data_IF_305011197274
#
_entry.id   IF_305011197274
#
_cell.length_a   1.000
_cell.length_b   1.000
_cell.length_c   1.000
_cell.angle_alpha   90.00
_cell.angle_beta   90.00
_cell.angle_gamma   90.00
#
_symmetry.space_group_name_H-M   'P 1'
#
loop_
_entity.id
_entity.type
_entity.pdbx_description
1 polymer ?
#
# COMPACT_ATOMS: atom_id res chain seq x y z
N UNK A 1 30.52 52.90 -11.58
CA UNK A 1 30.57 54.51 -10.32
C UNK A 1 29.10 55.02 -10.55
N UNK A 2 28.28 54.55 -9.94
CA UNK A 2 26.91 54.92 -10.37
C UNK A 2 26.19 54.59 -9.00
N UNK A 3 25.98 55.35 -8.03
CA UNK A 3 25.14 55.21 -6.77
C UNK A 3 23.66 55.86 -7.35
N UNK A 4 22.29 55.39 -6.58
CA UNK A 4 21.49 56.30 -6.48
C UNK A 4 20.54 54.93 -5.40
N UNK A 5 20.52 55.21 -4.32
CA UNK A 5 19.58 55.90 -4.24
C UNK A 5 18.23 55.38 -3.34
N UNK A 6 17.63 55.16 -2.22
CA UNK A 6 16.48 54.66 -1.57
C UNK A 6 15.16 55.91 -1.30
N UNK A 7 14.15 55.33 -1.65
CA UNK A 7 12.92 56.21 -1.43
C UNK A 7 12.18 55.23 -0.37
N UNK A 8 11.85 55.20 0.41
CA UNK A 8 10.95 54.35 1.56
C UNK A 8 9.27 55.94 1.10
N UNK A 9 8.59 54.57 0.98
CA UNK A 9 7.10 55.83 1.31
C UNK A 9 6.30 55.23 1.99
N UNK A 10 5.87 55.79 2.69
CA UNK A 10 4.31 55.49 3.57
C UNK A 10 3.28 56.17 3.27
N UNK A 11 2.14 55.31 2.48
CA UNK A 11 1.28 56.18 2.69
C UNK A 11 -0.14 55.82 3.54
N UNK A 12 -0.77 56.46 4.20
CA UNK A 12 -1.52 56.57 5.39
C UNK A 12 -3.07 56.46 5.00
N UNK A 13 -4.28 55.83 5.61
CA UNK A 13 -5.17 56.49 5.04
C UNK A 13 -5.95 56.24 4.15
N UNK A 14 -7.54 55.49 4.34
CA UNK A 14 -8.70 55.91 4.59
C UNK A 14 -9.62 55.14 5.57
N UNK A 15 -10.66 55.87 6.49
CA UNK A 15 -11.43 55.17 7.30
C UNK A 15 -13.02 55.29 6.65
N UNK A 16 -14.43 54.35 7.48
CA UNK A 16 -15.34 54.69 7.45
C UNK A 16 -16.08 54.31 6.38
N UNK A 17 -17.54 53.82 6.43
CA UNK A 17 -18.58 54.04 7.11
C UNK A 17 -19.08 52.49 7.23
N UNK A 18 -19.55 51.17 8.69
CA UNK A 18 -21.11 51.41 8.59
C UNK A 18 -22.12 50.34 8.48
N UNK A 19 -22.84 48.98 8.33
CA UNK A 19 -23.33 49.15 9.90
C UNK A 19 -24.13 47.25 9.65
N UNK A 20 -23.32 46.71 11.04
CA UNK A 20 -24.20 45.79 11.16
C UNK A 20 -25.68 45.57 10.92
N UNK A 21 -25.66 43.99 10.43
CA UNK A 21 -26.97 43.21 10.79
C UNK A 21 -26.56 41.90 10.57
N UNK A 22 -26.76 40.73 11.72
CA UNK A 22 -26.56 40.07 12.15
C UNK A 22 -27.77 38.69 11.63
N UNK A 23 -27.39 37.31 10.70
CA UNK A 23 -27.95 36.55 11.33
C UNK A 23 -27.77 35.26 10.21
N UNK A 24 -27.46 34.35 10.53
CA UNK A 24 -26.28 33.28 10.26
C UNK A 24 -26.67 32.15 9.24
N UNK A 25 -25.90 32.15 8.01
CA UNK A 25 -25.51 30.78 7.44
C UNK A 25 -24.37 30.44 6.78
N UNK A 26 -23.49 29.65 6.48
CA UNK A 26 -22.22 29.36 6.23
C UNK A 26 -22.22 29.03 4.93
N UNK A 27 -21.92 29.65 4.07
CA UNK A 27 -20.87 28.70 2.80
C UNK A 27 -19.75 28.87 2.24
N UNK A 28 -19.24 28.04 1.57
CA UNK A 28 -18.51 27.51 2.23
C UNK A 28 -17.33 28.14 0.67
N UNK A 29 -15.68 28.66 0.96
CA UNK A 29 -14.80 28.56 0.25
C UNK A 29 -12.98 28.36 0.85
N UNK A 30 -12.82 27.38 -0.13
CA UNK A 30 -11.96 26.61 0.10
C UNK A 30 -10.27 27.31 0.16
N UNK A 31 -9.69 27.54 1.35
CA UNK A 31 -8.32 28.29 1.21
C UNK A 31 -7.27 27.09 1.45
N UNK A 32 -6.75 26.27 0.68
CA UNK A 32 -5.77 25.67 0.88
C UNK A 32 -4.59 26.22 1.17
N UNK A 33 -4.25 25.60 2.70
CA UNK A 33 -3.62 26.03 3.27
C UNK A 33 -2.17 24.61 3.36
N UNK A 34 -1.22 25.20 2.77
CA UNK A 34 -0.06 24.03 2.42
C UNK A 34 0.78 23.82 4.05
N UNK A 35 0.43 23.17 4.86
CA UNK A 35 1.19 22.38 5.71
C UNK A 35 2.65 21.66 5.25
N UNK A 36 3.49 22.36 5.23
CA UNK A 36 4.89 21.74 5.75
C UNK A 36 5.02 20.65 6.94
N UNK A 37 4.81 19.44 6.77
CA UNK A 37 4.80 18.60 8.34
C UNK A 37 6.26 18.96 8.80
N UNK A 38 6.77 19.59 9.78
CA UNK A 38 7.88 19.87 10.58
C UNK A 38 8.53 18.50 11.22
N UNK A 39 9.31 18.07 11.14
CA UNK A 39 9.60 16.78 11.98
C UNK A 39 9.76 17.38 13.50
N UNK A 40 9.31 16.58 14.44
CA UNK A 40 9.40 16.74 15.60
C UNK A 40 10.83 16.98 15.89
N UNK A 41 11.78 18.34 16.65
CA UNK A 41 12.62 18.29 16.77
C UNK A 41 12.98 17.62 18.18
N UNK A 42 14.01 16.32 18.20
CA UNK A 42 14.63 16.05 19.48
C UNK A 42 14.58 16.15 21.06
N UNK A 43 13.32 16.54 21.00
CA UNK A 43 12.89 16.81 22.61
C UNK A 43 13.40 16.01 23.72
N UNK A 44 13.92 14.89 23.42
CA UNK A 44 13.85 13.78 24.37
C UNK A 44 15.56 13.92 25.33
N UNK A 45 15.55 13.14 26.39
CA UNK A 45 17.02 12.89 26.66
C UNK A 45 17.49 11.73 26.38
N UNK A 46 17.29 11.11 25.49
CA UNK A 46 17.83 10.27 24.75
C UNK A 46 19.13 9.92 23.97
N UNK A 47 20.21 9.30 24.09
CA UNK A 47 21.78 9.05 23.82
C UNK A 47 21.86 7.93 22.98
N UNK A 48 21.33 6.82 22.98
CA UNK A 48 21.27 5.66 22.33
C UNK A 48 20.03 5.38 21.76
N UNK A 49 19.98 4.43 20.57
CA UNK A 49 18.31 4.08 20.39
C UNK A 49 18.81 2.41 19.87
N UNK A 50 18.03 1.27 20.00
CA UNK A 50 17.84 0.44 19.34
C UNK A 50 16.11 0.39 18.32
N UNK A 51 16.34 0.22 17.36
CA UNK A 51 15.07 0.04 16.16
C UNK A 51 15.51 -1.47 15.34
N UNK A 52 14.58 -2.09 15.39
CA UNK A 52 13.63 -3.33 15.14
C UNK A 52 12.56 -3.16 13.59
N UNK A 53 13.65 -3.64 12.44
CA UNK A 53 12.93 -2.97 10.99
C UNK A 53 12.78 -4.30 10.39
N UNK A 54 11.21 -4.73 10.26
CA UNK A 54 10.99 -5.72 9.51
C UNK A 54 12.00 -5.97 8.01
N UNK A 55 12.29 -7.05 7.78
CA UNK A 55 12.93 -7.02 6.26
C UNK A 55 11.72 -7.09 5.16
N UNK A 56 10.34 -7.28 5.38
CA UNK A 56 9.35 -7.27 4.34
C UNK A 56 8.31 -6.15 4.62
N UNK A 57 7.72 -5.15 4.01
CA UNK A 57 6.54 -4.37 4.22
C UNK A 57 5.45 -4.78 3.51
N UNK A 58 4.26 -4.49 3.20
CA UNK A 58 3.48 -5.01 2.32
C UNK A 58 2.18 -3.41 1.84
N UNK A 59 2.78 -3.45 0.58
CA UNK A 59 1.88 -2.30 0.04
C UNK A 59 0.36 -1.87 0.39
N UNK A 60 0.15 -1.10 0.84
CA UNK A 60 -1.37 -0.74 1.10
C UNK A 60 -1.55 -1.23 2.68
N UNK A 61 -0.91 -1.90 3.57
CA UNK A 61 -0.80 -1.89 4.76
C UNK A 61 -0.33 -1.24 5.72
N UNK A 62 -1.14 -1.39 7.09
CA UNK A 62 0.07 -0.70 8.01
C UNK A 62 1.39 -1.09 8.54
N UNK A 63 2.48 -0.86 8.31
CA UNK A 63 3.66 -0.78 8.49
C UNK A 63 4.02 -0.35 10.11
N UNK A 64 4.76 -1.32 10.64
CA UNK A 64 5.24 -1.17 12.47
C UNK A 64 6.55 -1.26 12.71
N UNK A 65 7.17 -0.55 13.60
CA UNK A 65 8.36 -0.62 13.57
C UNK A 65 8.48 -0.64 15.48
N UNK A 66 9.42 -1.05 15.81
CA UNK A 66 9.77 -0.65 17.49
C UNK A 66 11.44 -0.30 17.69
N UNK A 67 10.92 0.68 18.63
CA UNK A 67 12.17 1.02 19.49
C UNK A 67 12.45 0.85 20.54
N UNK A 68 13.59 0.95 21.26
CA UNK A 68 14.24 1.20 22.28
C UNK A 68 14.85 2.27 22.59
N UNK A 69 15.10 3.82 23.28
CA UNK A 69 15.21 4.44 23.32
C UNK A 69 15.90 4.28 25.23
N UNK A 70 17.44 5.02 25.04
CA UNK A 70 18.37 4.77 25.93
C UNK A 70 19.02 6.53 26.51
N UNK A 71 18.76 6.77 27.94
CA UNK A 71 19.72 7.68 28.59
C UNK A 71 20.90 6.89 29.46
N UNK A 72 22.09 6.60 28.69
CA UNK A 72 23.30 5.85 29.40
C UNK A 72 22.63 4.51 29.52
N UNK A 73 22.74 4.00 31.02
CA UNK A 73 22.21 3.03 31.65
C UNK A 73 20.66 3.55 32.28
N UNK A 74 19.60 4.24 31.77
CA UNK A 74 18.38 4.19 32.15
C UNK A 74 17.57 4.26 30.93
N UNK A 75 15.94 4.27 30.64
CA UNK A 75 15.20 4.70 30.01
C UNK A 75 15.47 6.01 29.35
N UNK A 76 15.59 5.93 28.39
CA UNK A 76 15.59 7.22 27.14
C UNK A 76 14.15 7.39 26.60
N UNK A 77 13.90 8.95 26.77
CA UNK A 77 12.64 9.18 26.19
C UNK A 77 13.18 10.18 25.13
N UNK A 78 12.35 10.30 24.02
CA UNK A 78 12.68 10.87 23.00
C UNK A 78 11.84 10.80 21.55
N UNK A 79 12.00 11.58 20.26
CA UNK A 79 11.23 10.88 18.90
C UNK A 79 11.76 9.99 18.24
N UNK A 80 11.38 9.20 17.97
CA UNK A 80 11.37 8.45 16.48
C UNK A 80 10.85 8.53 15.42
N UNK A 81 11.44 9.05 14.32
CA UNK A 81 10.64 8.63 12.96
C UNK A 81 11.64 7.61 12.17
N UNK A 82 10.95 7.15 11.03
CA UNK A 82 10.76 6.07 10.00
C UNK A 82 10.24 6.93 8.78
N UNK A 83 11.39 6.83 7.78
CA UNK A 83 10.55 7.41 6.06
C UNK A 83 11.25 5.83 5.82
N UNK A 84 10.05 5.37 4.30
CA UNK A 84 10.39 4.29 3.38
C UNK A 84 10.74 5.30 2.61
N UNK A 85 11.98 4.93 1.34
CA UNK A 85 11.84 5.68 0.87
C UNK A 85 12.59 4.81 -0.59
N UNK A 86 11.89 5.29 -1.83
CA UNK A 86 12.16 4.76 -2.99
C UNK A 86 12.62 5.48 -3.44
N UNK A 87 14.27 5.61 -3.78
CA UNK A 87 15.26 5.68 -4.30
C UNK A 87 15.96 7.18 -3.51
N UNK A 88 15.34 8.29 -3.86
CA UNK A 88 15.42 9.73 -3.21
C UNK A 88 13.81 10.40 -2.73
N UNK A 89 12.66 9.49 -3.17
CA UNK A 89 11.67 10.12 -2.89
C UNK A 89 11.57 9.35 -1.44
N UNK A 90 10.56 10.15 -0.99
CA UNK A 90 10.02 9.75 1.02
C UNK A 90 8.50 8.88 0.12
N UNK A 91 8.57 7.76 0.39
CA UNK A 91 6.86 7.27 -0.04
C UNK A 91 6.17 7.14 0.76
N UNK A 92 6.27 7.30 1.90
CA UNK A 92 6.08 7.41 3.47
C UNK A 92 6.73 7.69 4.66
N UNK A 93 6.08 8.32 5.48
CA UNK A 93 6.96 8.69 6.59
C UNK A 93 6.39 8.58 7.90
N UNK A 94 6.50 8.12 9.31
CA UNK A 94 5.92 8.28 10.12
C UNK A 94 6.83 8.92 11.31
N UNK A 95 5.96 9.46 12.43
CA UNK A 95 7.26 9.73 14.11
C UNK A 95 6.01 9.01 14.73
N UNK A 96 6.50 9.08 16.27
CA UNK A 96 6.17 8.50 17.64
C UNK A 96 7.08 9.28 18.66
N UNK A 97 6.42 9.93 20.19
CA UNK A 97 6.85 9.60 21.40
C UNK A 97 7.55 8.41 21.75
N UNK A 98 8.79 8.37 22.19
CA UNK A 98 8.79 6.88 22.35
C UNK A 98 9.48 6.83 24.05
N UNK A 99 8.65 6.02 25.29
CA UNK A 99 9.07 6.11 26.32
C UNK A 99 9.80 5.02 26.29
N UNK A 100 10.96 4.96 26.91
CA UNK A 100 11.53 3.49 27.14
C UNK A 100 11.36 2.73 25.47
N UNK A 101 10.86 2.03 25.26
CA UNK A 101 10.35 1.08 24.29
C UNK A 101 9.10 1.53 23.60
N UNK A 102 8.37 1.91 22.33
CA UNK A 102 7.05 2.04 21.84
C UNK A 102 7.69 2.22 20.39
N UNK A 103 6.18 1.95 19.89
CA UNK A 103 6.26 1.61 18.59
C UNK A 103 6.24 3.09 17.51
N UNK A 104 6.52 3.00 16.08
CA UNK A 104 6.09 4.03 15.03
C UNK A 104 4.95 3.11 13.43
N UNK A 105 4.02 3.36 13.86
CA UNK A 105 3.13 2.90 12.81
C UNK A 105 2.72 3.76 12.20
N UNK A 106 2.87 3.64 10.83
CA UNK A 106 1.90 4.62 9.86
C UNK A 106 1.36 3.57 8.49
N UNK A 107 -0.06 3.75 7.51
CA UNK A 107 -0.33 3.17 6.37
C UNK A 107 0.78 3.20 5.61
N UNK A 108 1.33 2.22 4.91
CA UNK A 108 2.19 2.39 3.68
C UNK A 108 0.94 2.59 2.35
N UNK A 109 1.25 3.61 1.87
CA UNK A 109 0.38 3.51 0.40
C UNK A 109 1.01 2.19 -0.69
N UNK A 110 -0.22 2.39 -1.63
CA UNK A 110 -0.07 1.18 -2.64
C UNK A 110 0.84 1.51 -2.94
N UNK A 111 2.00 0.90 -3.33
CA UNK A 111 3.30 1.09 -3.95
C UNK A 111 3.21 -0.33 -5.13
N UNK A 112 4.05 0.12 -6.13
CA UNK A 112 5.07 -1.24 -6.49
C UNK A 112 5.57 -2.01 -5.85
N UNK A 113 5.52 -3.20 -6.15
CA UNK A 113 6.18 -4.47 -5.29
C UNK A 113 7.89 -4.63 -6.04
N UNK A 114 9.22 -4.20 -4.74
CA UNK A 114 10.50 -4.12 -5.67
C UNK A 114 11.11 -3.90 -4.00
N UNK A 115 12.32 -3.18 -4.01
CA UNK A 115 13.41 -3.30 -3.23
C UNK A 115 13.43 -1.41 -2.93
N UNK A 116 13.18 -1.11 -1.57
CA UNK A 116 12.95 0.33 -0.76
C UNK A 116 14.32 0.17 0.09
N UNK A 117 14.28 1.34 1.04
CA UNK A 117 15.11 1.46 1.48
C UNK A 117 14.29 2.19 2.92
N UNK A 118 14.43 2.10 4.01
CA UNK A 118 14.01 2.66 5.21
C UNK A 118 14.95 2.87 6.20
N UNK A 119 15.10 4.40 6.60
CA UNK A 119 15.49 5.22 6.78
C UNK A 119 14.89 5.69 8.68
N UNK A 120 15.45 5.01 9.84
CA UNK A 120 15.34 5.60 11.09
C UNK A 120 15.89 6.79 11.55
N UNK A 121 15.42 7.49 11.95
CA UNK A 121 16.14 8.45 13.06
C UNK A 121 15.65 8.31 14.39
N UNK A 122 16.49 8.65 15.48
CA UNK A 122 16.09 8.59 17.25
C UNK A 122 17.44 9.26 17.56
N UNK A 123 17.27 10.10 19.04
CA UNK A 123 18.68 9.80 19.62
C UNK A 123 19.58 11.20 19.06
N UNK A 124 19.49 11.83 18.40
CA UNK A 124 20.27 12.69 17.16
C UNK A 124 20.71 11.44 15.74
N UNK A 125 20.20 10.43 15.98
CA UNK A 125 21.22 9.09 14.58
C UNK A 125 20.43 8.94 13.68
N UNK A 126 21.00 8.78 12.57
CA UNK A 126 20.16 8.21 11.34
C UNK A 126 20.87 6.83 10.83
N UNK A 127 19.92 6.18 10.74
CA UNK A 127 20.52 4.95 9.94
C UNK A 127 19.80 4.41 8.77
N UNK A 128 20.19 3.59 7.95
CA UNK A 128 19.35 3.04 6.63
C UNK A 128 19.63 2.36 6.15
N UNK A 129 18.43 0.85 6.04
CA UNK A 129 18.47 -0.54 5.94
C UNK A 129 17.53 -0.46 4.75
N UNK A 130 17.78 -1.66 3.59
CA UNK A 130 17.18 -2.19 2.67
C UNK A 130 16.25 -2.78 3.69
N UNK A 131 14.79 -2.73 2.69
CA UNK A 131 13.75 -3.78 2.96
C UNK A 131 12.82 -3.78 1.54
N UNK A 132 12.24 -5.38 1.24
CA UNK A 132 11.53 -5.14 -0.20
C UNK A 132 9.74 -4.86 0.59
N UNK A 133 9.07 -4.56 -0.45
CA UNK A 133 7.67 -4.57 -0.32
C UNK A 133 7.57 -5.51 -1.26
N UNK A 134 6.57 -6.40 -0.96
CA UNK A 134 5.32 -6.88 -1.72
C UNK A 134 3.73 -6.31 -1.59
N UNK A 135 3.24 -6.86 -2.70
CA UNK A 135 1.58 -6.78 -2.48
C UNK A 135 1.09 -7.37 -1.77
N UNK A 136 0.48 -6.09 -0.90
CA UNK A 136 -0.45 -6.10 0.03
C UNK A 136 -1.43 -7.17 -0.09
N UNK A 137 -1.90 -7.72 -1.13
CA UNK A 137 -3.28 -8.76 -1.62
C UNK A 137 -2.64 -10.15 -1.65
N UNK A 138 -2.90 -10.95 -1.32
CA UNK A 138 -2.52 -12.33 -1.53
C UNK A 138 -3.64 -12.84 -2.46
N UNK A 139 -3.54 -13.39 -3.68
CA UNK A 139 -4.39 -14.02 -4.82
C UNK A 139 -4.18 -15.47 -4.84
N UNK A 140 -5.14 -16.27 -4.42
CA UNK A 140 -5.57 -17.75 -5.18
C UNK A 140 -6.04 -18.38 -5.91
N UNK A 141 -6.29 -19.20 -6.95
CA UNK A 141 -7.20 -19.34 -7.81
C UNK A 141 -7.21 -21.24 -7.42
N UNK A 142 -8.50 -21.53 -7.17
CA UNK A 142 -8.45 -22.52 -7.73
C UNK A 142 -9.72 -23.38 -8.32
N UNK A 143 -9.86 -24.51 -8.77
CA UNK A 143 -10.74 -25.05 -9.58
C UNK A 143 -11.53 -26.42 -8.84
N UNK A 144 -12.77 -26.64 -9.08
CA UNK A 144 -13.13 -27.93 -8.94
C UNK A 144 -12.60 -29.50 -9.06
N UNK A 145 -11.76 -29.12 -10.36
CA UNK A 145 -11.07 -30.35 -10.50
C UNK A 145 -9.91 -29.86 -11.54
N UNK A 146 -8.94 -30.94 -11.17
CA UNK A 146 -7.67 -30.85 -11.98
C UNK A 146 -7.79 -31.22 -13.34
N UNK A 147 -8.59 -31.85 -13.65
CA UNK A 147 -8.80 -32.22 -15.08
C UNK A 147 -10.20 -32.36 -15.43
N UNK A 148 -10.68 -32.29 -16.97
CA UNK A 148 -11.60 -31.72 -16.98
C UNK A 148 -12.16 -32.22 -18.79
N UNK A 149 -13.38 -33.29 -18.94
CA UNK A 149 -13.75 -33.53 -20.18
C UNK A 149 -14.39 -32.58 -21.36
N UNK A 150 -13.50 -32.67 -22.45
CA UNK A 150 -14.84 -32.15 -23.54
C UNK A 150 -16.60 -31.70 -23.11
N UNK A 151 -17.20 -30.40 -23.51
CA UNK A 151 -18.01 -30.23 -22.90
C UNK A 151 -18.50 -30.20 -21.71
N UNK A 152 -17.55 -30.27 -20.32
CA UNK A 152 -17.77 -30.04 -19.39
C UNK A 152 -17.09 -28.53 -18.64
N UNK A 153 -18.02 -28.21 -17.47
CA UNK A 153 -17.74 -26.50 -16.98
C UNK A 153 -16.29 -26.57 -15.93
N UNK A 154 -15.67 -25.85 -16.48
CA UNK A 154 -14.51 -25.13 -15.64
C UNK A 154 -15.22 -24.18 -13.86
N UNK A 155 -14.88 -25.03 -12.96
CA UNK A 155 -15.61 -23.71 -12.10
C UNK A 155 -14.40 -23.22 -11.40
N UNK A 156 -14.63 -21.86 -11.36
CA UNK A 156 -12.99 -21.32 -11.03
C UNK A 156 -13.58 -20.61 -9.54
N UNK A 157 -12.49 -20.73 -8.33
CA UNK A 157 -12.78 -19.88 -7.63
C UNK A 157 -11.57 -19.01 -6.99
N UNK A 158 -11.73 -17.67 -7.16
CA UNK A 158 -10.54 -16.37 -6.69
C UNK A 158 -10.83 -16.09 -5.43
N UNK A 159 -9.75 -16.05 -4.55
CA UNK A 159 -9.29 -15.82 -3.01
C UNK A 159 -8.75 -14.73 -3.15
N UNK A 160 -9.19 -13.93 -2.73
CA UNK A 160 -8.13 -12.44 -2.29
C UNK A 160 -8.33 -12.51 -0.56
N UNK A 161 -6.77 -12.29 -0.01
CA UNK A 161 -6.21 -12.15 1.66
C UNK A 161 -5.73 -10.69 1.60
N UNK A 162 -5.61 -10.44 2.51
CA UNK A 162 -4.16 -9.70 3.19
C UNK A 162 -3.46 -10.59 3.38
N UNK A 163 -1.58 -9.71 4.14
CA UNK A 163 -0.43 -10.24 4.63
C UNK A 163 -0.39 -10.89 6.01
N UNK A 164 -2.16 -10.74 6.84
CA UNK A 164 -2.60 -11.21 8.16
C UNK A 164 -3.36 -12.29 7.51
N UNK A 165 -3.66 -12.63 6.48
CA UNK A 165 -4.52 -13.66 5.81
C UNK A 165 -6.02 -13.72 6.08
N UNK A 166 -6.58 -12.65 6.40
CA UNK A 166 -7.78 -11.61 6.24
C UNK A 166 -8.58 -11.84 5.11
N UNK A 167 -9.78 -12.18 4.20
CA UNK A 167 -10.14 -11.44 3.43
C UNK A 167 -10.34 -9.99 3.29
N UNK A 168 -10.03 -10.00 1.99
CA UNK A 168 -10.32 -8.59 1.37
C UNK A 168 -11.21 -8.38 -0.14
N UNK A 169 -11.47 -7.27 -0.26
CA UNK A 169 -11.91 -7.13 -1.39
C UNK A 169 -11.32 -6.47 -2.30
N UNK A 170 -11.08 -7.16 -3.48
CA UNK A 170 -10.81 -6.56 -4.32
C UNK A 170 -11.16 -6.92 -6.01
N UNK A 171 -10.87 -6.11 -6.80
CA UNK A 171 -10.90 -6.76 -8.74
C UNK A 171 -9.85 -7.17 -8.62
N UNK A 172 -9.94 -8.09 -9.14
CA UNK A 172 -9.21 -9.48 -9.68
C UNK A 172 -9.53 -9.62 -11.30
N UNK A 173 -8.68 -9.86 -12.22
CA UNK A 173 -8.93 -10.40 -13.60
C UNK A 173 -8.48 -11.15 -14.03
N UNK A 174 -9.77 -12.59 -14.30
CA UNK A 174 -9.35 -13.70 -14.62
C UNK A 174 -8.82 -14.28 -15.96
N UNK A 175 -7.91 -14.72 -16.41
CA UNK A 175 -7.43 -15.10 -17.63
C UNK A 175 -7.14 -16.49 -17.79
N UNK A 176 -7.71 -17.34 -18.99
CA UNK A 176 -7.84 -18.74 -19.29
C UNK A 176 -6.82 -18.83 -20.84
N UNK A 177 -5.85 -19.43 -20.94
CA UNK A 177 -4.90 -20.27 -21.69
C UNK A 177 -5.90 -21.33 -22.36
N UNK A 178 -5.77 -21.65 -23.76
CA UNK A 178 -5.98 -23.05 -24.07
C UNK A 178 -4.89 -23.75 -24.37
N UNK A 179 -4.46 -25.05 -24.48
CA UNK A 179 -3.02 -26.00 -24.81
C UNK A 179 -2.29 -25.20 -26.14
N UNK A 180 -2.79 -24.65 -26.69
CA UNK A 180 -1.96 -23.48 -27.72
C UNK A 180 -1.45 -22.27 -27.18
N UNK A 181 -2.20 -21.72 -26.52
CA UNK A 181 -1.44 -20.60 -25.59
C UNK A 181 -2.72 -19.30 -26.00
N UNK A 182 -3.39 -19.78 -26.45
CA UNK A 182 -4.75 -18.89 -27.33
C UNK A 182 -4.87 -18.54 -26.01
N UNK A 183 -5.59 -17.23 -25.66
CA UNK A 183 -6.13 -16.63 -25.12
C UNK A 183 -8.22 -16.78 -25.22
N UNK A 184 -8.46 -17.69 -24.38
CA UNK A 184 -10.20 -17.65 -24.92
C UNK A 184 -11.13 -17.28 -23.88
N UNK A 185 -10.70 -16.88 -22.79
CA UNK A 185 -11.28 -16.44 -21.53
C UNK A 185 -10.84 -15.23 -20.41
N UNK A 186 -11.35 -13.94 -20.46
CA UNK A 186 -11.20 -12.87 -19.73
C UNK A 186 -12.23 -12.39 -19.13
N UNK A 187 -11.84 -12.17 -17.25
CA UNK A 187 -12.84 -12.05 -16.88
C UNK A 187 -12.73 -11.14 -15.67
N UNK A 188 -13.25 -10.54 -15.32
CA UNK A 188 -13.08 -8.85 -14.41
C UNK A 188 -14.21 -9.43 -13.38
N UNK A 189 -13.87 -10.24 -12.34
CA UNK A 189 -14.55 -9.97 -10.63
C UNK A 189 -13.93 -9.11 -9.65
N UNK A 190 -14.87 -9.29 -8.89
CA UNK A 190 -14.83 -8.77 -7.64
C UNK A 190 -15.13 -9.72 -6.29
N UNK A 191 -13.91 -9.81 -5.72
CA UNK A 191 -14.32 -10.81 -4.33
C UNK A 191 -15.64 -10.01 -3.34
N UNK A 192 -15.76 -11.08 -2.60
CA UNK A 192 -17.11 -10.71 -1.57
C UNK A 192 -16.31 -10.21 -0.26
N UNK A 193 -17.34 -9.76 0.62
CA UNK A 193 -16.72 -9.66 2.37
C UNK A 193 -15.92 -10.62 2.60
N UNK A 194 -16.29 -11.93 2.31
CA UNK A 194 -15.33 -12.92 2.32
C UNK A 194 -14.18 -13.08 1.71
N UNK A 195 -13.90 -11.96 0.83
CA UNK A 195 -12.85 -12.59 0.04
C UNK A 195 -12.44 -13.14 -1.73
N UNK A 196 -14.20 -13.98 -1.42
CA UNK A 196 -14.02 -15.04 -2.21
C UNK A 196 -15.05 -14.14 -3.64
N UNK A 197 -14.82 -14.67 -5.14
CA UNK A 197 -15.86 -14.88 -6.37
C UNK A 197 -15.53 -16.09 -7.07
N UNK A 198 -16.41 -16.04 -7.59
CA UNK A 198 -16.96 -17.45 -8.18
C UNK A 198 -16.85 -17.15 -9.71
N UNK A 199 -16.26 -17.35 -10.98
CA UNK A 199 -16.49 -17.67 -12.41
C UNK A 199 -16.13 -18.99 -13.13
N UNK A 200 -16.93 -19.34 -14.12
CA UNK A 200 -17.26 -20.43 -14.86
C UNK A 200 -16.72 -20.32 -16.15
N UNK A 201 -16.34 -21.41 -16.60
CA UNK A 201 -15.75 -21.39 -18.21
C UNK A 201 -16.34 -23.16 -18.75
N UNK A 202 -17.81 -22.02 -19.59
CA UNK A 202 -18.36 -23.99 -20.28
C UNK A 202 -17.08 -24.00 -21.57
N UNK A 203 -16.77 -25.30 -21.27
CA UNK A 203 -15.67 -26.22 -22.58
C UNK A 203 -16.78 -26.08 -23.77
N UNK A 204 -16.24 -25.61 -24.80
CA UNK A 204 -16.48 -26.79 -26.12
C UNK A 204 -16.85 -28.44 -25.94
N UNK A 205 -17.51 -28.58 -26.93
CA UNK A 205 -17.60 -30.20 -27.07
C UNK A 205 -16.38 -30.88 -27.90
N UNK A 206 -15.70 -29.50 -28.60
CA UNK A 206 -14.19 -30.08 -29.42
C UNK A 206 -13.12 -28.89 -28.95
N UNK A 207 -13.05 -29.24 -28.01
CA UNK A 207 -11.78 -28.13 -27.00
C UNK A 207 -10.24 -28.32 -28.17
N UNK A 208 -9.40 -27.86 -27.56
CA UNK A 208 -7.92 -27.99 -27.60
C UNK A 208 -7.66 -29.03 -26.76
N UNK A 209 -7.21 -30.16 -26.61
CA UNK A 209 -6.93 -31.08 -25.89
C UNK A 209 -5.26 -31.00 -25.09
N UNK A 210 -5.07 -30.44 -23.77
CA UNK A 210 -3.97 -30.64 -23.24
C UNK A 210 -3.84 -29.76 -22.23
N UNK A 211 -3.03 -29.47 -21.56
CA UNK A 211 -2.61 -28.05 -20.29
C UNK A 211 -3.30 -27.31 -20.53
N UNK A 212 -4.11 -26.26 -19.63
CA UNK A 212 -4.66 -24.97 -20.26
C UNK A 212 -4.48 -24.32 -18.76
N UNK A 213 -3.84 -23.21 -19.52
CA UNK A 213 -2.96 -22.10 -17.97
C UNK A 213 -4.47 -21.22 -17.85
N UNK A 214 -5.05 -21.38 -16.50
CA UNK A 214 -5.64 -20.17 -15.67
C UNK A 214 -4.84 -19.62 -15.15
N UNK A 215 -5.27 -17.99 -15.28
CA UNK A 215 -4.40 -17.24 -14.62
C UNK A 215 -5.40 -15.92 -13.68
N UNK A 216 -5.05 -15.38 -12.80
CA UNK A 216 -5.53 -14.48 -11.79
C UNK A 216 -4.77 -13.45 -11.20
N UNK A 217 -5.17 -11.89 -11.43
CA UNK A 217 -4.51 -10.84 -11.62
C UNK A 217 -5.18 -9.56 -10.57
N UNK A 218 -4.20 -9.37 -9.53
CA UNK A 218 -5.06 -8.21 -8.89
C UNK A 218 -4.01 -7.49 -8.16
N UNK A 219 -3.81 -5.75 -9.30
CA UNK A 219 -2.71 -5.12 -9.00
C UNK A 219 -1.49 -5.94 -9.50
N UNK A 220 -0.44 -5.88 -8.41
CA UNK A 220 0.63 -6.45 -8.17
C UNK A 220 0.75 -7.94 -7.97
N UNK A 221 -0.61 -8.48 -7.59
CA UNK A 221 -0.97 -10.00 -7.31
C UNK A 221 -1.12 -10.39 -8.39
N UNK A 222 -0.53 -11.45 -8.55
CA UNK A 222 -0.87 -12.62 -9.62
C UNK A 222 -0.60 -14.25 -9.39
N UNK A 223 -1.73 -15.06 -9.21
CA UNK A 223 -1.25 -16.70 -9.48
C UNK A 223 -1.82 -17.09 -10.68
N UNK A 224 -1.59 -18.26 -11.14
CA UNK A 224 -1.37 -19.60 -12.23
C UNK A 224 -1.83 -20.79 -11.57
N UNK A 225 -3.04 -21.40 -12.19
CA UNK A 225 -2.93 -22.77 -11.85
C UNK A 225 -3.04 -23.29 -13.54
N UNK A 226 -2.83 -25.10 -13.52
CA UNK A 226 -2.91 -25.48 -14.95
C UNK A 226 -3.72 -26.20 -14.53
N UNK A 227 -4.66 -26.47 -15.54
CA UNK A 227 -5.67 -28.05 -15.89
C UNK A 227 -5.11 -28.85 -16.51
N UNK A 228 -6.11 -29.75 -16.78
CA UNK A 228 -6.22 -30.82 -17.96
C UNK A 228 -7.13 -30.84 -19.03
N UNK A 229 -7.16 -30.37 -20.20
CA UNK A 229 -8.35 -30.98 -20.70
C UNK A 229 -7.96 -32.32 -21.75
N UNK A 230 -9.08 -33.31 -21.28
CA UNK A 230 -7.99 -34.61 -22.04
C UNK A 230 -9.72 -35.40 -22.30
N UNK A 231 -9.67 -36.51 -22.94
CA UNK A 231 -10.78 -37.36 -22.74
C UNK A 231 -10.24 -38.84 -22.17
N UNK A 232 -10.87 -38.78 -21.15
CA UNK A 232 -10.36 -39.33 -19.61
C UNK A 232 -11.89 -40.43 -19.77
N UNK A 233 -11.38 -41.95 -19.29
CA UNK A 233 -12.67 -42.31 -18.11
C UNK A 233 -11.97 -42.74 -16.84
N UNK A 234 -13.10 -42.98 -16.31
CA UNK A 234 -13.09 -43.30 -14.92
C UNK A 234 -12.44 -44.25 -14.35
N UNK A 235 -11.26 -45.16 -14.18
CA UNK A 235 -10.93 -46.03 -13.69
C UNK A 235 -11.51 -46.99 -12.59
#
# INVERSE_FOLDING_TARGET
>A
MGRWSFVTLVVLALVLVGALVACDEADVTSTTVTTTAVLPQDAGNADGYVALVPSVLRSGETASFSFTLTDKDRPGIGTASVSVMNKSEVVAEGAAEIVDTGTVEFKLPSVAAGDYEVVVKAAGFSESTPVRIEAGTLLFLETDKPIYKPGQTIEMRVVALNGELRPVQAEATVEIQDAKGIKIFKKIVTTDEYGMAVTELPLSTEPNLGVWKLSAYSGDASTELDVRVEKYVLP
#
